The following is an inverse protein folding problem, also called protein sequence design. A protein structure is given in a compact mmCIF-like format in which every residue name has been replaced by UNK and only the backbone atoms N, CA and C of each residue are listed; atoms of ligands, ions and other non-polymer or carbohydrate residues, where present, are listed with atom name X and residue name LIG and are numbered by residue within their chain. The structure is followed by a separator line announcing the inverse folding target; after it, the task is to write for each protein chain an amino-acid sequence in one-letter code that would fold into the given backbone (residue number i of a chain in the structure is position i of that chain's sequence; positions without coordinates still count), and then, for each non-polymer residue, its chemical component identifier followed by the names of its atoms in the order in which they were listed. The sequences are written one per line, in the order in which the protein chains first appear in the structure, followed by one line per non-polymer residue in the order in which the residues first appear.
data_IF_106392122668
#
_entry.id   IF_106392122668
#
_cell.length_a   1.000
_cell.length_b   1.000
_cell.length_c   1.000
_cell.angle_alpha   90.00
_cell.angle_beta   90.00
_cell.angle_gamma   90.00
#
_symmetry.space_group_name_H-M   'P 1'
#
loop_
_entity.id
_entity.type
_entity.pdbx_description
1 polymer ?
#
# COMPACT_ATOMS: atom_id res chain seq x y z
N UNK A 1 5.91 -32.04 -28.88
CA UNK A 1 4.72 -30.45 -28.67
C UNK A 1 5.50 -29.71 -27.38
N UNK A 2 6.34 -28.62 -27.72
CA UNK A 2 7.09 -28.35 -26.94
C UNK A 2 6.24 -27.68 -25.19
N UNK A 3 6.82 -27.82 -24.19
CA UNK A 3 6.54 -27.19 -23.12
C UNK A 3 6.80 -25.97 -23.42
N UNK A 4 5.76 -25.44 -23.59
CA UNK A 4 6.13 -23.89 -23.17
C UNK A 4 6.17 -23.46 -21.97
N UNK A 5 7.51 -23.36 -21.83
CA UNK A 5 8.43 -22.93 -20.38
C UNK A 5 8.04 -20.96 -20.42
N UNK A 6 6.75 -21.16 -19.37
CA UNK A 6 6.26 -19.76 -19.48
C UNK A 6 7.09 -18.82 -18.97
N UNK A 7 8.06 -18.21 -19.24
CA UNK A 7 9.18 -17.41 -18.77
C UNK A 7 8.38 -16.10 -18.44
N UNK A 8 9.02 -15.54 -17.36
CA UNK A 8 8.15 -14.31 -17.45
C UNK A 8 9.35 -13.09 -18.14
N UNK A 9 8.04 -12.03 -18.77
CA UNK A 9 8.49 -11.39 -19.69
C UNK A 9 9.79 -9.98 -19.71
N UNK A 10 9.79 -10.11 -18.64
CA UNK A 10 11.18 -9.31 -18.32
C UNK A 10 12.46 -10.46 -18.34
N UNK A 11 12.55 -12.22 -18.13
CA UNK A 11 13.49 -12.94 -18.25
C UNK A 11 14.42 -12.61 -19.63
N UNK A 12 15.98 -12.58 -18.82
CA UNK A 12 16.96 -12.33 -19.65
C UNK A 12 17.28 -10.65 -19.79
N UNK A 13 16.29 -9.99 -18.96
CA UNK A 13 16.56 -8.55 -19.31
C UNK A 13 17.14 -8.14 -17.59
N UNK A 14 16.36 -8.74 -16.68
CA UNK A 14 16.50 -7.98 -14.85
C UNK A 14 16.17 -9.30 -14.39
N UNK A 15 16.64 -9.29 -13.36
CA UNK A 15 16.71 -10.45 -12.49
C UNK A 15 15.42 -10.47 -11.18
N UNK A 16 14.86 -11.64 -11.04
CA UNK A 16 13.65 -11.62 -10.50
C UNK A 16 13.76 -10.73 -8.60
N UNK A 17 14.72 -10.94 -8.38
CA UNK A 17 15.31 -9.62 -7.29
C UNK A 17 15.51 -8.36 -7.82
N UNK A 18 15.60 -8.15 -8.62
CA UNK A 18 15.28 -6.71 -8.85
C UNK A 18 13.93 -6.47 -9.58
N UNK A 19 13.71 -7.08 -10.00
CA UNK A 19 12.49 -6.51 -10.26
C UNK A 19 11.04 -6.92 -9.44
N UNK A 20 11.50 -7.66 -8.49
CA UNK A 20 10.40 -7.88 -6.83
C UNK A 20 10.22 -6.81 -6.27
N UNK A 21 11.67 -5.97 -5.83
CA UNK A 21 12.12 -5.44 -5.24
C UNK A 21 11.89 -3.38 -5.72
N UNK A 22 12.11 -3.28 -7.38
CA UNK A 22 11.94 -2.11 -7.45
C UNK A 22 10.82 -1.63 -8.63
N UNK A 23 9.95 -2.48 -8.81
CA UNK A 23 8.63 -2.50 -9.82
C UNK A 23 7.49 -2.56 -9.05
N UNK A 24 7.27 -2.16 -7.58
CA UNK A 24 6.61 -1.81 -6.52
C UNK A 24 6.78 -0.67 -6.12
N UNK A 25 7.98 -0.22 -6.48
CA UNK A 25 8.48 1.25 -5.90
C UNK A 25 8.01 1.64 -7.37
N UNK A 26 8.38 1.43 -8.50
CA UNK A 26 8.50 2.90 -9.86
C UNK A 26 6.81 2.55 -10.02
N UNK A 27 6.21 1.19 -9.83
CA UNK A 27 4.90 1.28 -10.17
C UNK A 27 4.28 2.60 -8.76
N UNK A 28 4.38 2.35 -7.87
CA UNK A 28 4.40 3.27 -6.54
C UNK A 28 4.19 5.18 -7.36
N UNK A 29 5.63 5.25 -7.53
CA UNK A 29 6.01 6.98 -8.12
C UNK A 29 5.02 7.57 -9.35
N UNK A 30 4.76 6.57 -10.29
CA UNK A 30 3.95 5.81 -11.59
C UNK A 30 3.02 6.43 -10.99
N UNK A 31 1.87 5.53 -10.55
CA UNK A 31 0.78 6.20 -9.67
C UNK A 31 0.32 7.32 -9.08
N UNK A 32 1.19 7.58 -7.97
CA UNK A 32 1.26 8.79 -7.62
C UNK A 32 1.47 10.34 -8.32
N UNK A 33 2.58 10.16 -9.08
CA UNK A 33 2.74 10.99 -9.91
C UNK A 33 1.84 11.55 -10.86
N UNK A 34 0.87 10.31 -11.55
CA UNK A 34 0.13 10.60 -12.59
C UNK A 34 -1.37 11.34 -11.77
N UNK A 35 -1.79 10.88 -10.50
CA UNK A 35 -2.92 11.75 -9.41
C UNK A 35 -2.32 13.40 -9.57
N UNK A 36 -1.08 13.42 -9.45
CA UNK A 36 -0.47 14.89 -9.35
C UNK A 36 -0.79 15.48 -10.68
N UNK A 37 -0.75 15.01 -11.91
CA UNK A 37 -0.62 15.21 -12.77
C UNK A 37 -2.56 15.66 -13.40
N UNK A 38 -3.18 15.30 -12.43
CA UNK A 38 -5.03 15.19 -13.02
C UNK A 38 -5.34 16.55 -12.55
N UNK A 39 -6.19 17.41 -13.64
CA UNK A 39 -6.04 18.74 -13.33
C UNK A 39 -7.09 19.00 -11.86
N UNK A 40 -7.41 19.85 -11.41
CA UNK A 40 -8.19 20.58 -10.04
C UNK A 40 -9.71 20.13 -10.16
N UNK A 41 -9.87 19.10 -10.12
CA UNK A 41 -11.20 18.61 -9.58
C UNK A 41 -12.12 18.49 -8.11
N UNK A 42 -11.81 20.10 -8.18
CA UNK A 42 -12.07 20.61 -6.78
C UNK A 42 -13.63 20.33 -6.11
N UNK A 43 -14.46 20.28 -7.34
CA UNK A 43 -15.88 20.71 -6.86
C UNK A 43 -15.97 18.96 -6.67
N UNK A 44 -15.38 17.57 -6.93
CA UNK A 44 -15.59 16.47 -6.97
C UNK A 44 -15.13 15.90 -5.84
N UNK A 45 -14.10 16.33 -5.28
CA UNK A 45 -13.23 16.11 -4.13
C UNK A 45 -13.71 16.31 -2.56
N UNK A 46 -13.95 15.29 -1.90
CA UNK A 46 -14.28 15.43 -0.62
C UNK A 46 -13.74 16.34 0.32
N UNK A 47 -12.45 16.80 -0.17
CA UNK A 47 -11.60 17.83 1.12
C UNK A 47 -10.71 18.86 -0.25
N UNK A 48 -10.88 19.71 0.22
CA UNK A 48 -10.50 21.20 -0.89
C UNK A 48 -8.56 21.53 -0.84
N UNK A 49 -8.49 21.89 -1.39
CA UNK A 49 -6.96 22.24 -1.39
C UNK A 49 -6.35 23.03 0.40
N UNK A 50 -7.53 23.91 0.03
CA UNK A 50 -7.69 24.72 1.54
C UNK A 50 -7.27 23.81 2.58
N UNK A 51 -8.15 23.13 2.68
CA UNK A 51 -8.28 21.73 4.12
C UNK A 51 -6.61 21.13 3.89
N UNK A 52 -6.12 20.66 2.43
CA UNK A 52 -5.20 20.17 2.70
C UNK A 52 -4.25 21.18 3.11
N UNK A 53 -3.66 22.36 3.12
CA UNK A 53 -2.93 23.10 3.09
C UNK A 53 -3.06 23.14 4.94
N UNK A 54 -4.26 23.39 5.55
CA UNK A 54 -4.90 23.98 6.61
C UNK A 54 -4.33 22.71 7.65
N UNK A 55 -5.12 21.69 8.06
CA UNK A 55 -5.31 20.40 8.36
C UNK A 55 -3.82 19.42 8.29
N UNK A 56 -3.29 19.76 7.52
CA UNK A 56 -1.98 18.56 7.24
C UNK A 56 -0.81 19.28 7.96
N UNK A 57 -0.04 18.28 9.28
CA UNK A 57 0.58 19.02 9.92
C UNK A 57 2.10 19.00 9.45
N UNK A 58 2.14 18.45 7.97
CA UNK A 58 3.24 18.17 7.20
C UNK A 58 3.41 18.42 5.91
N UNK A 59 4.49 19.27 5.28
CA UNK A 59 4.56 19.46 3.71
C UNK A 59 5.02 18.73 2.84
N UNK A 60 4.70 18.75 1.71
CA UNK A 60 5.00 17.47 0.92
C UNK A 60 6.13 17.09 0.57
N UNK A 61 7.31 17.91 0.91
CA UNK A 61 8.84 17.40 0.82
C UNK A 61 9.11 16.67 2.06
N UNK A 62 8.38 16.89 3.03
CA UNK A 62 8.61 16.25 4.38
C UNK A 62 8.23 15.00 3.83
N UNK A 63 6.78 14.75 3.07
CA UNK A 63 6.01 13.38 2.92
C UNK A 63 6.56 12.13 1.68
N UNK A 64 7.29 13.06 0.98
CA UNK A 64 8.52 12.68 -0.23
C UNK A 64 9.68 11.91 0.99
N UNK A 65 10.27 12.28 1.72
CA UNK A 65 11.63 12.27 2.39
C UNK A 65 11.27 10.68 3.02
N UNK A 66 9.86 10.96 3.66
CA UNK A 66 9.14 9.56 4.65
C UNK A 66 9.09 8.41 4.03
N UNK A 67 8.54 8.57 2.66
CA UNK A 67 8.35 7.72 1.61
C UNK A 67 9.35 6.84 1.33
N UNK A 68 10.14 7.86 1.01
CA UNK A 68 11.71 7.31 -0.02
C UNK A 68 12.48 6.48 1.23
N UNK A 69 12.45 6.97 2.67
CA UNK A 69 13.01 6.07 3.91
C UNK A 69 12.32 4.75 3.75
N UNK A 70 10.95 5.12 3.95
CA UNK A 70 10.20 3.31 3.69
C UNK A 70 10.49 2.67 2.72
N UNK A 71 10.29 3.51 1.80
CA UNK A 71 11.23 2.67 0.22
C UNK A 71 12.49 1.60 0.52
N UNK A 72 13.13 2.20 0.98
CA UNK A 72 14.74 2.48 1.45
C UNK A 72 14.56 0.69 2.34
N UNK A 73 13.81 1.04 3.69
CA UNK A 73 13.81 -0.01 4.69
C UNK A 73 13.17 -1.33 3.54
N UNK A 74 12.25 -1.13 2.86
CA UNK A 74 11.37 -2.14 2.30
C UNK A 74 12.54 -3.04 1.64
N UNK A 75 12.93 -2.01 0.77
CA UNK A 75 14.02 -2.84 -0.51
C UNK A 75 15.23 -3.34 0.10
N UNK A 76 15.38 -2.56 1.25
CA UNK A 76 17.01 -3.14 2.30
C UNK A 76 15.95 -5.21 2.64
N UNK A 77 14.95 -4.56 3.07
CA UNK A 77 14.34 -6.22 3.89
C UNK A 77 14.13 -7.25 2.76
N UNK A 78 13.66 -6.54 1.59
CA UNK A 78 13.22 -7.71 0.13
C UNK A 78 14.67 -8.38 -0.33
N UNK A 79 15.71 -7.63 0.09
CA UNK A 79 16.95 -8.27 -1.02
C UNK A 79 17.40 -8.84 0.31
N UNK A 80 17.84 -8.67 1.71
CA UNK A 80 17.69 -9.89 2.93
C UNK A 80 16.85 -11.22 2.73
N UNK A 81 15.71 -10.69 2.45
CA UNK A 81 14.90 -12.01 2.22
C UNK A 81 15.12 -12.93 0.73
N UNK A 82 15.13 -11.88 -0.21
CA UNK A 82 15.89 -12.83 -1.11
C UNK A 82 17.22 -13.76 -1.39
N UNK A 83 18.20 -12.95 -0.43
CA UNK A 83 19.47 -13.65 -0.06
C UNK A 83 19.62 -15.04 0.52
N UNK A 84 18.06 -14.85 1.73
CA UNK A 84 17.86 -16.10 3.04
C UNK A 84 17.25 -17.26 1.78
N UNK A 85 16.17 -17.15 1.32
CA UNK A 85 15.48 -17.59 0.28
C UNK A 85 16.09 -18.40 -0.89
N UNK A 86 17.22 -17.77 -1.67
CA UNK A 86 17.52 -18.16 -2.67
C UNK A 86 19.01 -19.35 -2.36
N UNK A 87 19.40 -19.36 -0.93
CA UNK A 87 20.16 -20.19 -0.07
C UNK A 87 19.57 -21.58 -0.14
N UNK A 88 18.02 -21.37 0.45
CA UNK A 88 17.13 -22.94 0.62
C UNK A 88 16.51 -22.98 -0.88
N UNK A 89 16.51 -22.42 -1.80
CA UNK A 89 16.13 -22.83 -3.15
C UNK A 89 16.51 -23.83 -4.27
N UNK A 90 17.73 -23.85 -3.15
CA UNK A 90 18.87 -24.91 -4.52
C UNK A 90 18.12 -26.13 -4.97
N UNK A 91 16.69 -26.54 -4.77
CA UNK A 91 16.44 -27.62 -5.08
C UNK A 91 14.75 -27.97 -6.02
N UNK A 92 14.41 -26.90 -7.06
CA UNK A 92 13.55 -26.66 -8.11
C UNK A 92 14.07 -26.00 -9.08
N UNK A 93 13.95 -25.67 -10.44
CA UNK A 93 12.98 -25.19 -11.15
C UNK A 93 11.98 -24.84 -10.75
N UNK A 94 11.46 -23.20 -10.74
CA UNK A 94 10.64 -22.51 -10.29
C UNK A 94 9.63 -22.83 -11.39
N UNK A 95 8.73 -23.67 -11.75
CA UNK A 95 7.58 -23.15 -12.98
C UNK A 95 6.45 -22.43 -12.43
N UNK A 96 6.34 -21.66 -13.69
CA UNK A 96 5.50 -20.31 -13.40
C UNK A 96 3.78 -20.90 -13.56
N UNK A 97 3.04 -20.85 -12.41
CA UNK A 97 1.71 -21.24 -12.14
C UNK A 97 0.78 -20.95 -13.82
N UNK A 98 -0.11 -21.16 -14.21
CA UNK A 98 -1.46 -20.87 -14.93
C UNK A 98 -1.65 -19.57 -14.83
N UNK A 99 -2.07 -18.47 -15.69
CA UNK A 99 -2.76 -17.54 -15.62
C UNK A 99 -4.43 -17.62 -14.65
N UNK A 100 -4.77 -18.87 -15.32
CA UNK A 100 -6.06 -18.33 -13.98
C UNK A 100 -5.91 -18.97 -12.67
N UNK A 101 -4.60 -19.61 -12.25
CA UNK A 101 -4.32 -20.11 -11.20
C UNK A 101 -3.55 -18.76 -10.35
N UNK A 102 -2.64 -17.77 -11.29
CA UNK A 102 -2.32 -16.46 -10.70
C UNK A 102 -3.15 -15.51 -10.33
N UNK A 103 -4.40 -15.73 -11.63
CA UNK A 103 -5.71 -14.60 -10.96
C UNK A 103 -5.91 -15.34 -9.92
N UNK A 104 -6.71 -16.18 -9.27
CA UNK A 104 -7.12 -16.92 -7.94
C UNK A 104 -5.96 -16.68 -7.11
N UNK A 105 -4.86 -16.70 -7.05
CA UNK A 105 -3.87 -16.75 -6.35
C UNK A 105 -3.59 -15.08 -5.90
N UNK A 106 -3.88 -14.22 -7.07
CA UNK A 106 -3.82 -12.88 -6.84
C UNK A 106 -5.12 -12.29 -5.86
N UNK A 107 -6.02 -13.02 -6.40
CA UNK A 107 -7.91 -12.76 -5.23
C UNK A 107 -7.06 -12.64 -3.94
N UNK A 108 -7.22 -14.12 -3.59
CA UNK A 108 -6.82 -14.57 -2.48
C UNK A 108 -5.41 -14.07 -1.33
N UNK A 109 -4.33 -13.62 -2.59
CA UNK A 109 -3.35 -12.67 -1.71
C UNK A 109 -4.25 -11.50 -1.43
N UNK A 110 -5.01 -11.07 -1.98
CA UNK A 110 -5.73 -9.28 -1.69
C UNK A 110 -6.24 -9.53 -0.42
N UNK A 111 -7.21 -10.55 -0.35
CA UNK A 111 -8.00 -10.65 0.90
C UNK A 111 -6.79 -10.69 2.32
N UNK A 112 -5.57 -11.94 2.07
CA UNK A 112 -5.43 -12.10 3.12
C UNK A 112 -4.87 -10.81 3.32
N UNK A 113 -4.30 -9.98 2.76
CA UNK A 113 -3.52 -8.51 3.14
C UNK A 113 -4.47 -7.62 2.98
N UNK A 114 -5.88 -7.51 2.76
CA UNK A 114 -6.69 -6.44 3.43
C UNK A 114 -7.04 -7.04 4.33
N UNK A 115 -7.45 -8.27 5.13
CA UNK A 115 -7.43 -8.97 6.34
C UNK A 115 -6.25 -8.33 7.74
N UNK A 116 -4.87 -8.65 6.98
CA UNK A 116 -3.75 -7.97 8.04
C UNK A 116 -3.88 -6.66 8.19
N UNK A 117 -4.03 -5.73 7.21
CA UNK A 117 -3.89 -4.30 6.95
C UNK A 117 -5.01 -4.17 7.86
N UNK A 118 -6.25 -4.21 7.79
CA UNK A 118 -7.51 -3.87 8.32
C UNK A 118 -7.03 -4.37 10.43
N UNK A 119 -7.00 -5.27 10.47
CA UNK A 119 -6.73 -5.89 11.96
C UNK A 119 -5.84 -5.16 12.64
N UNK A 120 -4.65 -5.23 11.64
CA UNK A 120 -3.63 -4.59 12.51
C UNK A 120 -3.33 -3.02 12.52
N UNK A 121 -4.30 -2.29 11.86
CA UNK A 121 -4.60 -1.11 11.18
C UNK A 121 -5.37 -0.69 12.92
N UNK A 122 -6.20 -1.60 12.83
CA UNK A 122 -7.34 -1.68 14.00
C UNK A 122 -6.84 -1.72 14.96
N UNK A 123 -5.93 -2.49 15.34
CA UNK A 123 -5.18 -2.81 16.85
C UNK A 123 -4.14 -1.05 17.03
N UNK A 124 -3.48 -0.74 16.21
CA UNK A 124 -3.01 0.36 16.05
C UNK A 124 -3.69 2.04 16.97
N UNK A 125 -4.85 1.55 16.36
CA UNK A 125 -6.13 2.97 16.75
C UNK A 125 -6.33 2.53 18.11
N UNK A 126 -6.81 1.05 18.40
CA UNK A 126 -7.25 0.30 19.98
C UNK A 126 -6.25 0.74 20.86
N UNK A 127 -4.94 0.25 20.64
CA UNK A 127 -3.98 0.54 21.85
C UNK A 127 -3.07 1.84 22.02
N UNK A 128 -3.33 2.81 22.85
CA UNK A 128 -2.99 4.03 23.01
C UNK A 128 -1.60 4.25 23.12
N UNK A 129 -0.48 3.05 23.61
CA UNK A 129 0.66 3.15 22.95
C UNK A 129 1.18 2.83 21.54
N UNK A 130 0.95 2.48 20.79
CA UNK A 130 1.26 1.73 19.42
C UNK A 130 0.93 3.39 18.58
N UNK A 131 -0.37 3.88 19.10
CA UNK A 131 -1.04 5.00 18.98
C UNK A 131 -0.74 6.22 18.39
N UNK A 132 -0.13 6.58 19.74
CA UNK A 132 1.00 7.92 20.36
C UNK A 132 2.40 7.54 19.79
N UNK A 133 2.94 6.69 19.55
CA UNK A 133 4.66 6.66 19.12
C UNK A 133 4.27 6.03 17.69
N UNK A 134 3.38 5.35 17.00
CA UNK A 134 3.68 4.34 15.75
C UNK A 134 2.36 5.07 14.65
N UNK A 135 1.50 4.96 15.18
CA UNK A 135 0.80 5.69 13.71
C UNK A 135 -0.14 7.02 14.09
N UNK A 136 0.19 7.63 15.19
CA UNK A 136 -0.08 8.78 14.98
C UNK A 136 1.19 9.78 13.95
N UNK A 137 2.11 9.21 13.34
CA UNK A 137 2.72 9.72 12.39
C UNK A 137 2.03 9.51 11.33
N UNK A 138 1.40 8.62 10.95
CA UNK A 138 0.69 8.48 9.63
C UNK A 138 -0.38 9.55 9.53
N UNK A 139 -1.11 9.57 10.85
CA UNK A 139 -2.27 10.70 11.46
C UNK A 139 -1.92 12.34 11.29
N UNK A 140 -0.33 12.45 11.40
CA UNK A 140 -0.10 13.91 10.55
C UNK A 140 0.02 14.56 9.26
N UNK A 141 -1.02 13.33 8.95
CA UNK A 141 -1.56 13.55 6.95
C UNK A 141 -2.96 13.39 7.32
N UNK A 142 -3.74 14.78 8.19
CA UNK A 142 -5.17 14.34 7.69
C UNK A 142 -6.10 14.32 6.27
N UNK A 143 -5.20 15.36 5.86
CA UNK A 143 -6.11 14.96 4.46
C UNK A 143 -5.15 14.81 3.40
N UNK A 144 -5.37 13.14 2.73
CA UNK A 144 -4.55 12.52 2.50
C UNK A 144 -4.89 12.34 1.20
N UNK A 145 -3.47 12.51 -0.18
CA UNK A 145 -2.98 12.39 -0.79
C UNK A 145 -2.48 11.58 -1.74
N UNK A 146 -2.35 10.41 -2.92
CA UNK A 146 -1.43 9.83 -3.07
C UNK A 146 0.22 9.11 -2.89
N UNK A 147 0.67 10.56 -2.93
CA UNK A 147 2.08 10.15 -2.58
C UNK A 147 2.18 10.25 -0.66
N UNK A 148 1.10 10.72 0.19
CA UNK A 148 1.29 10.41 0.85
C UNK A 148 0.61 8.66 1.53
N UNK A 149 0.21 7.68 0.46
CA UNK A 149 -0.19 6.53 1.31
C UNK A 149 1.28 5.44 1.73
N UNK A 150 2.46 5.76 1.52
CA UNK A 150 3.47 4.85 2.29
C UNK A 150 3.59 6.23 3.59
N UNK A 151 3.56 7.01 3.67
CA UNK A 151 3.95 7.92 4.88
C UNK A 151 3.59 7.29 5.91
N UNK A 152 4.57 6.76 6.84
CA UNK A 152 3.89 5.82 8.03
C UNK A 152 5.64 6.10 8.75
N UNK A 153 5.15 5.30 10.12
CA UNK A 153 6.45 5.19 10.85
C UNK A 153 6.99 4.18 10.61
N UNK A 154 8.68 3.94 10.14
CA UNK A 154 9.10 2.51 9.83
C UNK A 154 8.50 1.22 10.38
N UNK A 155 8.31 1.33 11.76
CA UNK A 155 7.50 0.00 12.36
C UNK A 155 6.35 -0.24 11.64
N UNK A 156 5.74 1.18 11.63
CA UNK A 156 4.09 0.71 11.32
C UNK A 156 4.43 0.10 9.68
N UNK A 157 4.94 0.35 8.59
CA UNK A 157 4.98 -0.27 7.12
C UNK A 157 5.91 -1.22 7.10
N UNK A 158 6.87 -1.54 8.08
CA UNK A 158 7.33 -2.60 8.07
C UNK A 158 6.34 -4.16 8.60
N UNK A 159 5.18 -3.44 9.81
CA UNK A 159 4.16 -4.53 10.41
C UNK A 159 2.77 -4.76 9.14
N UNK A 160 2.72 -3.49 8.52
CA UNK A 160 1.67 -3.12 7.71
C UNK A 160 2.22 -3.76 6.49
N UNK A 161 3.14 -3.36 6.04
CA UNK A 161 3.03 -3.71 4.32
C UNK A 161 4.66 -4.77 3.96
N UNK A 162 5.43 -4.67 4.22
CA UNK A 162 6.18 -6.05 4.43
C UNK A 162 6.21 -7.36 4.82
N UNK A 163 5.42 -7.05 6.88
CA UNK A 163 4.94 -8.77 7.12
C UNK A 163 3.69 -8.97 6.64
N UNK A 164 2.64 -8.03 6.57
CA UNK A 164 1.26 -8.74 5.79
C UNK A 164 2.11 -9.25 4.30
N UNK A 165 2.75 -8.36 3.14
CA UNK A 165 2.78 -8.89 2.14
C UNK A 165 3.77 -10.55 1.82
N UNK A 166 4.52 -10.43 3.25
CA UNK A 166 4.89 -12.06 3.32
C UNK A 166 4.63 -12.88 3.52
N UNK A 167 3.33 -12.55 4.54
CA UNK A 167 2.29 -13.66 5.11
C UNK A 167 1.70 -14.44 3.97
N UNK A 168 0.81 -12.41 2.83
CA UNK A 168 0.41 -13.10 1.30
C UNK A 168 1.20 -13.80 0.80
N UNK A 169 2.45 -13.81 0.82
CA UNK A 169 3.29 -14.64 -0.11
C UNK A 169 3.23 -16.14 0.25
N UNK A 170 3.75 -16.16 1.43
CA UNK A 170 3.87 -17.62 2.44
C UNK A 170 2.34 -18.16 2.02
N UNK A 171 1.45 -17.58 1.91
CA UNK A 171 -0.13 -18.43 1.41
C UNK A 171 -0.32 -18.52 0.00
N UNK A 172 0.56 -17.86 -0.78
CA UNK A 172 0.22 -17.65 -2.83
C UNK A 172 1.80 -17.86 -2.95
N UNK A 173 2.31 -18.57 -4.04
CA UNK A 173 3.31 -19.08 -4.34
C UNK A 173 3.69 -18.03 -5.63
N UNK A 174 3.07 -16.83 -6.08
CA UNK A 174 3.75 -16.00 -6.80
C UNK A 174 3.92 -14.57 -6.24
N UNK A 175 4.80 -14.29 -6.58
CA UNK A 175 5.79 -12.93 -6.57
C UNK A 175 5.19 -11.67 -7.41
N UNK A 176 3.74 -11.22 -7.18
CA UNK A 176 3.74 -9.93 -7.81
C UNK A 176 3.24 -8.54 -6.63
N UNK A 177 3.58 -7.87 -7.23
CA UNK A 177 3.79 -6.46 -6.32
C UNK A 177 2.32 -5.79 -5.73
N UNK A 178 2.22 -4.92 -4.68
CA UNK A 178 1.04 -4.12 -4.33
C UNK A 178 -0.25 -4.64 -5.26
N UNK A 179 -1.18 -5.33 -4.08
CA UNK A 179 -2.02 -5.26 -4.64
C UNK A 179 -3.15 -4.37 -4.80
N UNK A 180 -4.33 -3.58 -5.72
CA UNK A 180 -5.50 -2.58 -5.15
C UNK A 180 -5.54 -2.86 -4.14
N UNK A 181 -6.06 -1.87 -3.17
CA UNK A 181 -6.43 -1.67 -1.37
C UNK A 181 -7.87 -2.21 -1.66
N UNK A 182 -8.03 -3.30 -1.79
CA UNK A 182 -9.94 -3.48 -1.10
C UNK A 182 -9.67 -3.23 0.45
N UNK A 183 -10.72 -2.28 0.75
CA UNK A 183 -11.32 -2.43 2.09
C UNK A 183 -12.43 -2.94 2.38
N UNK A 184 -12.12 -3.90 1.94
CA UNK A 184 -13.83 -4.60 2.31
C UNK A 184 -13.97 -4.72 4.22
N UNK A 185 -12.94 -5.06 5.30
CA UNK A 185 -13.27 -5.13 6.47
C UNK A 185 -13.19 -3.53 7.10
N UNK A 186 -12.98 -2.74 6.29
CA UNK A 186 -13.13 -0.98 6.81
C UNK A 186 -14.77 -0.70 6.53
N UNK A 187 -15.32 -1.69 5.34
CA UNK A 187 -16.33 -0.93 5.41
C UNK A 187 -17.74 -1.93 6.00
N UNK A 188 -16.98 -3.33 6.15
CA UNK A 188 -18.23 -3.75 6.96
C UNK A 188 -18.00 -3.75 8.20
N UNK A 189 -16.93 -3.30 9.23
CA UNK A 189 -16.53 -2.95 10.57
C UNK A 189 -16.19 -1.83 10.72
N UNK A 190 -15.80 -0.92 10.34
CA UNK A 190 -16.07 0.58 10.47
C UNK A 190 -14.65 0.72 11.31
N UNK A 191 -13.74 1.37 10.68
CA UNK A 191 -12.72 2.13 11.08
C UNK A 191 -12.72 3.93 11.20
N UNK A 192 -13.48 4.12 9.91
CA UNK A 192 -14.21 5.83 10.02
C UNK A 192 -15.09 5.96 10.54
N UNK A 193 -14.95 7.55 10.63
CA UNK A 193 -15.50 8.40 11.41
C UNK A 193 -17.07 8.57 10.89
N UNK A 194 -18.17 8.40 11.80
CA UNK A 194 -19.71 8.63 10.91
C UNK A 194 -19.12 9.83 10.75
N UNK A 195 -19.80 10.14 9.08
CA UNK A 195 -19.83 11.59 8.81
C UNK A 195 -21.34 11.50 7.65
N UNK A 196 -21.67 12.89 7.33
CA UNK A 196 -22.97 13.37 6.37
C UNK A 196 -22.32 14.05 5.41
N UNK A 197 -22.57 14.01 4.15
CA UNK A 197 -22.53 14.79 3.15
C UNK A 197 -23.14 16.14 2.82
N UNK A 198 -22.71 17.17 2.88
CA UNK A 198 -23.31 18.75 2.83
C UNK A 198 -22.79 19.74 1.56
N UNK A 199 -23.65 19.96 0.74
CA UNK A 199 -23.28 21.14 -0.40
C UNK A 199 -22.43 22.42 0.27
N UNK A 200 -21.37 21.99 -0.49
CA UNK A 200 -20.76 23.58 -0.25
C UNK A 200 -21.13 24.57 -0.93
N UNK A 201 -21.08 25.93 -0.32
CA UNK A 201 -21.70 26.97 -1.07
C UNK A 201 -21.33 27.28 -2.62
N UNK A 202 -19.84 27.35 -2.46
CA UNK A 202 -19.10 26.98 -4.26
C UNK A 202 -18.94 25.83 -4.94
N UNK A 203 -20.02 25.16 -4.44
CA UNK A 203 -20.44 23.70 -5.32
C UNK A 203 -19.59 22.39 -4.77
N UNK A 204 -19.66 21.35 -5.01
CA UNK A 204 -19.51 20.33 -4.77
C UNK A 204 -19.64 19.44 -3.61
N UNK A 205 -19.16 18.61 -2.12
CA UNK A 205 -19.76 17.84 -1.21
C UNK A 205 -18.65 18.06 -0.33
N UNK A 206 -18.83 18.04 1.08
CA UNK A 206 -17.62 18.63 2.72
C UNK A 206 -18.49 16.77 2.98
N UNK A 207 -17.56 16.33 3.57
CA UNK A 207 -17.79 15.26 4.68
C UNK A 207 -18.13 16.22 6.09
N UNK A 208 -19.05 15.88 7.25
CA UNK A 208 -18.82 16.57 8.24
C UNK A 208 -19.42 15.17 9.58
N UNK A 209 -18.16 15.37 10.62
CA UNK A 209 -18.88 14.58 11.21
C UNK A 209 -20.39 14.73 11.77
N UNK A 210 -20.87 13.40 12.06
CA UNK A 210 -22.33 13.54 13.11
C UNK A 210 -21.75 13.74 14.24
N UNK A 211 -21.96 14.84 14.88
CA UNK A 211 -22.11 15.27 15.88
C UNK A 211 -23.03 14.09 17.22
N UNK A 212 -22.31 13.40 18.11
CA UNK A 212 -22.71 12.90 18.79
C UNK A 212 -23.83 13.60 19.82
#
# INVERSE_FOLDING_TARGET
MGILETMVFWEGYVSDEVMGTFAPIVLYWFYAGFYQLLPRLDRYRLHTKKEEEQKNLVTLPTVVKGVLLQQVVQATIAQVLFLVTAKASLSGVPVQPSIPVQILQIFVAMIVLDTWQYFMHRYMHQNKFLYRHIHSQHHRLVVPYAVGALYNHPLEGFLLDTLGGAISRLMITVAFGCPPFFSIWDRVLGTHMPYSLVTRQEGGLEARPLKD
#
